data_IF_673780658288
#
_entry.id   IF_673780658288
#
_cell.length_a   1.000
_cell.length_b   1.000
_cell.length_c   1.000
_cell.angle_alpha   90.00
_cell.angle_beta   90.00
_cell.angle_gamma   90.00
#
_symmetry.space_group_name_H-M   'P 1'
#
loop_
_entity.id
_entity.type
_entity.pdbx_description
1 polymer ?
#
# COMPACT_ATOMS: atom_id res chain seq x y z
N UNK A 1 2.13 -22.11 9.97
CA UNK A 1 1.20 -21.67 8.65
C UNK A 1 0.94 -23.59 8.28
N UNK A 2 -0.37 -23.43 7.34
CA UNK A 2 -0.90 -24.94 7.50
C UNK A 2 -0.25 -25.37 6.25
N UNK A 3 -0.54 -26.90 5.90
CA UNK A 3 -0.34 -27.41 4.53
C UNK A 3 -0.69 -26.57 3.50
N UNK A 4 -2.45 -26.18 3.47
CA UNK A 4 -2.57 -25.58 2.53
C UNK A 4 -2.32 -24.21 1.90
N UNK A 5 -2.62 -23.44 2.92
CA UNK A 5 -1.78 -22.45 3.13
C UNK A 5 -0.36 -22.30 2.38
N UNK A 6 0.67 -23.17 2.80
CA UNK A 6 2.16 -23.34 2.30
C UNK A 6 1.90 -23.36 0.90
N UNK A 7 1.33 -24.94 0.32
CA UNK A 7 0.81 -24.98 -1.19
C UNK A 7 0.48 -24.11 -1.95
N UNK A 8 -1.09 -23.13 -1.10
CA UNK A 8 -1.62 -21.67 -1.92
C UNK A 8 -0.32 -20.31 -2.35
N UNK A 9 0.62 -20.31 -1.19
CA UNK A 9 1.26 -19.08 -1.14
C UNK A 9 2.96 -19.41 -2.00
N UNK A 10 3.01 -20.77 -2.14
CA UNK A 10 3.87 -21.32 -2.94
C UNK A 10 3.81 -21.20 -4.54
N UNK A 11 2.32 -21.48 -4.65
CA UNK A 11 1.70 -21.04 -6.35
C UNK A 11 1.82 -19.77 -6.51
N UNK A 12 0.83 -18.58 -5.60
CA UNK A 12 0.72 -17.58 -5.78
C UNK A 12 2.47 -16.72 -6.24
N UNK A 13 3.35 -17.32 -5.23
CA UNK A 13 4.51 -16.91 -5.82
C UNK A 13 4.82 -17.19 -6.69
N UNK A 14 4.60 -18.18 -7.58
CA UNK A 14 5.32 -18.83 -8.93
C UNK A 14 4.47 -17.55 -9.79
N UNK A 15 2.69 -17.68 -9.50
CA UNK A 15 2.33 -16.92 -10.55
C UNK A 15 2.64 -15.76 -10.73
N UNK A 16 2.74 -14.73 -9.59
CA UNK A 16 2.82 -13.60 -8.99
C UNK A 16 4.08 -13.22 -9.61
N UNK A 17 5.09 -14.06 -9.85
CA UNK A 17 6.42 -13.48 -10.58
C UNK A 17 6.50 -13.68 -12.03
N UNK A 18 6.37 -14.56 -12.72
CA UNK A 18 5.46 -15.00 -14.10
C UNK A 18 4.81 -13.92 -14.65
N UNK A 19 3.53 -13.71 -14.08
CA UNK A 19 3.14 -12.78 -14.69
C UNK A 19 3.50 -11.19 -14.74
N UNK A 20 3.71 -11.27 -13.18
CA UNK A 20 4.27 -9.85 -13.18
C UNK A 20 5.94 -9.47 -14.00
N UNK A 21 6.53 -10.12 -13.87
CA UNK A 21 7.77 -10.17 -15.23
C UNK A 21 7.51 -10.39 -16.42
N UNK A 22 6.28 -10.46 -16.54
CA UNK A 22 5.52 -10.39 -18.28
C UNK A 22 5.05 -8.97 -17.90
N UNK A 23 4.39 -8.75 -16.82
CA UNK A 23 3.64 -6.80 -16.95
C UNK A 23 4.97 -6.02 -16.97
N UNK A 24 6.47 -6.31 -16.49
CA UNK A 24 7.07 -5.25 -16.44
C UNK A 24 7.59 -5.35 -17.83
N UNK A 25 7.65 -6.38 -18.12
CA UNK A 25 7.89 -6.31 -19.92
C UNK A 25 7.38 -5.59 -20.57
N UNK A 26 6.29 -5.54 -20.24
CA UNK A 26 4.88 -5.02 -21.06
C UNK A 26 5.12 -2.91 -20.67
N UNK A 27 5.46 -2.96 -19.54
CA UNK A 27 5.84 -1.45 -19.10
C UNK A 27 6.89 -1.08 -19.82
N UNK A 28 7.71 -1.56 -19.70
CA UNK A 28 9.08 -1.29 -20.30
C UNK A 28 8.46 -0.92 -21.56
N UNK A 29 8.24 -1.83 -22.14
CA UNK A 29 7.29 -1.64 -23.58
C UNK A 29 6.53 -0.27 -24.32
N UNK A 30 6.13 0.24 -22.70
CA UNK A 30 5.05 1.49 -22.97
C UNK A 30 5.69 2.46 -22.52
N UNK A 31 7.14 2.57 -21.77
CA UNK A 31 8.28 3.41 -21.46
C UNK A 31 8.11 4.70 -22.95
N UNK A 32 8.75 4.46 -23.88
CA UNK A 32 8.56 5.19 -24.99
C UNK A 32 7.71 6.31 -25.21
N UNK A 33 6.78 6.09 -24.55
CA UNK A 33 5.17 6.57 -24.66
C UNK A 33 5.11 7.96 -24.01
N UNK A 34 6.17 7.67 -22.74
CA UNK A 34 6.61 8.93 -21.92
C UNK A 34 7.08 10.36 -22.68
N UNK A 35 7.76 10.07 -23.60
CA UNK A 35 8.11 11.34 -24.20
C UNK A 35 7.48 11.39 -25.28
N UNK A 36 6.53 10.71 -26.41
CA UNK A 36 6.12 10.74 -27.47
C UNK A 36 4.69 11.10 -27.16
N UNK A 37 3.69 10.51 -26.42
CA UNK A 37 2.52 10.93 -25.92
C UNK A 37 2.02 10.49 -24.25
N UNK A 38 2.24 11.51 -23.76
CA UNK A 38 2.28 11.31 -22.10
C UNK A 38 0.97 10.57 -21.34
N UNK A 39 -0.32 10.98 -21.77
CA UNK A 39 -1.48 11.07 -22.14
C UNK A 39 -1.15 9.31 -22.15
N UNK A 40 -1.01 8.92 -23.15
CA UNK A 40 -0.98 7.42 -23.18
C UNK A 40 -0.26 6.31 -22.00
N UNK A 41 0.91 7.20 -21.79
CA UNK A 41 1.56 6.74 -20.50
C UNK A 41 1.09 6.49 -19.53
N UNK A 42 0.26 7.96 -18.86
CA UNK A 42 -0.74 7.54 -17.99
C UNK A 42 -2.19 6.82 -18.07
N UNK A 43 -2.33 6.42 -18.89
CA UNK A 43 -3.83 5.62 -18.72
C UNK A 43 -3.24 4.36 -18.89
N UNK A 44 -2.12 3.75 -20.00
CA UNK A 44 -1.48 2.28 -20.01
C UNK A 44 -1.24 1.93 -18.64
N UNK A 45 0.13 2.56 -18.42
CA UNK A 45 0.75 1.99 -16.81
C UNK A 45 -0.50 1.66 -15.70
N UNK A 46 -0.71 2.09 -15.40
CA UNK A 46 -2.21 2.08 -14.44
C UNK A 46 -2.91 0.82 -14.78
N UNK A 47 -3.22 0.92 -15.70
CA UNK A 47 -3.86 -0.50 -16.27
C UNK A 47 -2.78 -1.95 -16.31
N UNK A 48 -1.59 -1.30 -16.95
CA UNK A 48 -0.94 -2.99 -16.41
C UNK A 48 -0.50 -3.22 -14.41
N UNK A 49 0.10 -1.92 -13.91
CA UNK A 49 -0.04 -1.82 -12.91
C UNK A 49 -1.05 -2.71 -12.12
N UNK A 50 -2.32 -2.02 -12.23
CA UNK A 50 -3.59 -3.15 -11.80
C UNK A 50 -3.61 -4.77 -11.79
N UNK A 51 -3.04 -5.00 -13.11
CA UNK A 51 -2.66 -6.67 -13.04
C UNK A 51 -1.75 -7.05 -12.08
N UNK A 52 -0.55 -6.43 -11.65
CA UNK A 52 0.17 -6.98 -10.22
C UNK A 52 -0.36 -6.46 -8.96
N UNK A 53 -1.23 -5.24 -8.96
CA UNK A 53 -1.46 -4.78 -7.63
C UNK A 53 -2.81 -5.59 -7.68
N UNK A 54 -3.92 -5.98 -8.67
CA UNK A 54 -5.28 -6.89 -8.08
C UNK A 54 -4.94 -8.37 -7.45
N UNK A 55 -3.60 -8.80 -7.63
CA UNK A 55 -3.03 -10.33 -7.04
C UNK A 55 -2.90 -9.96 -6.02
N UNK A 56 -2.51 -8.93 -4.96
CA UNK A 56 -2.56 -8.63 -3.56
C UNK A 56 -3.59 -8.51 -3.04
N UNK A 57 -4.26 -7.71 -3.53
CA UNK A 57 -5.48 -7.11 -3.21
C UNK A 57 -6.43 -8.69 -3.22
N UNK A 58 -6.24 -9.33 -3.97
CA UNK A 58 -7.05 -10.63 -3.75
C UNK A 58 -6.74 -11.48 -2.61
N UNK A 59 -5.24 -12.02 -2.15
CA UNK A 59 -5.06 -11.97 -0.49
C UNK A 59 -5.90 -11.44 0.32
N UNK A 60 -6.10 -10.29 0.46
CA UNK A 60 -6.78 -9.73 1.68
C UNK A 60 -8.12 -10.15 1.50
N UNK A 61 -8.52 -9.67 -0.13
CA UNK A 61 -10.28 -10.18 -0.22
C UNK A 61 -10.81 -11.36 -0.18
N UNK A 62 -10.27 -12.35 -0.78
CA UNK A 62 -10.89 -13.27 -0.82
C UNK A 62 -10.34 -14.47 -0.01
N UNK A 63 -8.80 -14.45 -0.05
CA UNK A 63 -7.94 -15.73 0.91
C UNK A 63 -8.26 -14.97 2.24
N UNK A 64 -7.94 -14.29 2.58
CA UNK A 64 -8.11 -13.77 3.79
C UNK A 64 -9.91 -13.18 4.63
N UNK A 65 -10.21 -13.24 3.51
CA UNK A 65 -11.60 -12.95 3.86
C UNK A 65 -12.21 -11.47 4.96
N UNK A 66 -10.36 -10.08 4.00
CA UNK A 66 -10.91 -8.81 4.59
C UNK A 66 -12.69 -8.12 5.02
N UNK A 67 -12.63 -7.83 5.95
CA UNK A 67 -14.20 -6.86 6.20
C UNK A 67 -14.13 -5.51 6.36
N UNK A 68 -13.70 -5.10 5.44
CA UNK A 68 -13.61 -3.62 5.46
C UNK A 68 -14.97 -3.00 5.46
N UNK A 69 -15.11 -2.05 6.35
CA UNK A 69 -16.06 -1.01 7.03
C UNK A 69 -15.97 0.62 6.66
N UNK A 70 -16.59 1.19 6.26
CA UNK A 70 -16.12 2.36 5.65
C UNK A 70 -17.13 3.44 6.13
N UNK A 71 -16.89 3.96 7.33
CA UNK A 71 -17.57 4.94 7.60
C UNK A 71 -16.94 6.28 7.00
N UNK A 72 -18.06 6.75 6.35
CA UNK A 72 -17.63 8.53 5.83
C UNK A 72 -18.26 9.71 6.88
N UNK A 73 -18.03 10.85 6.85
CA UNK A 73 -18.28 11.74 7.43
C UNK A 73 -19.60 12.80 6.83
N UNK A 74 -19.55 12.36 5.29
CA UNK A 74 -20.49 13.47 4.12
C UNK A 74 -20.28 12.35 3.19
N UNK A 75 -21.65 11.75 2.93
CA UNK A 75 -22.00 10.69 1.61
C UNK A 75 -22.14 11.59 -0.21
N UNK A 76 -22.00 13.09 0.41
CA UNK A 76 -21.78 13.84 -1.23
C UNK A 76 -19.67 13.86 -1.11
N UNK A 77 -19.41 14.44 -0.41
CA UNK A 77 -17.72 14.34 -0.60
C UNK A 77 -17.20 12.51 -0.63
N UNK A 78 -18.00 11.78 -0.56
CA UNK A 78 -17.68 10.49 -1.11
C UNK A 78 -17.77 10.07 -2.08
N UNK A 79 -18.91 10.47 -3.04
CA UNK A 79 -18.76 10.48 -4.60
C UNK A 79 -17.58 11.15 -5.00
N UNK A 80 -16.63 11.94 -5.05
CA UNK A 80 -15.67 11.86 -5.68
C UNK A 80 -14.43 11.13 -5.59
N UNK A 81 -14.33 9.96 -4.39
CA UNK A 81 -13.68 9.02 -4.54
C UNK A 81 -13.40 8.55 -5.67
N UNK A 82 -12.16 8.25 -6.61
CA UNK A 82 -11.67 7.55 -7.84
C UNK A 82 -12.03 8.44 -9.12
N UNK A 83 -12.42 9.80 -8.72
CA UNK A 83 -12.68 10.76 -9.60
C UNK A 83 -11.85 12.44 -9.94
N UNK A 84 -11.03 12.49 -9.28
CA UNK A 84 -10.12 13.10 -8.70
C UNK A 84 -8.93 13.00 -8.01
N UNK A 85 -7.70 13.66 -8.41
CA UNK A 85 -6.77 13.45 -7.72
C UNK A 85 -6.71 13.58 -6.52
N UNK A 86 -5.86 12.75 -5.43
CA UNK A 86 -5.98 13.22 -4.38
C UNK A 86 -4.54 12.95 -3.54
N UNK A 87 -4.25 13.45 -2.61
CA UNK A 87 -2.88 13.18 -1.51
C UNK A 87 -4.27 12.90 -0.19
N UNK A 88 -3.61 11.44 0.04
CA UNK A 88 -4.21 10.46 1.01
C UNK A 88 -3.23 10.93 2.55
N UNK A 89 -3.64 11.17 3.60
CA UNK A 89 -3.24 10.91 4.68
C UNK A 89 -3.77 10.05 5.33
N UNK A 90 -2.86 8.92 5.93
CA UNK A 90 -3.45 7.70 6.86
C UNK A 90 -2.65 7.63 7.91
N UNK A 91 -3.16 7.19 9.54
CA UNK A 91 -2.22 6.56 10.58
C UNK A 91 -1.54 5.54 9.89
N UNK A 92 -0.76 5.27 10.66
CA UNK A 92 0.16 3.58 10.42
C UNK A 92 0.18 2.77 11.60
N UNK A 93 -1.16 2.32 12.00
CA UNK A 93 -1.07 1.06 13.18
C UNK A 93 -0.58 -0.39 12.76
N UNK A 94 -1.05 -1.06 11.78
CA UNK A 94 -0.51 -2.17 11.48
C UNK A 94 0.54 -2.30 9.82
N UNK A 95 1.10 -3.46 10.05
CA UNK A 95 1.68 -4.30 8.75
C UNK A 95 0.99 -4.43 7.63
N UNK A 96 -0.43 -4.15 7.58
CA UNK A 96 -1.40 -4.16 6.62
C UNK A 96 -2.36 -2.86 6.11
N UNK A 97 -1.70 -1.64 6.92
CA UNK A 97 -2.66 -1.02 6.64
C UNK A 97 -2.32 -0.37 5.22
N UNK A 98 -1.67 -0.59 4.59
CA UNK A 98 -1.39 -0.10 3.13
C UNK A 98 -2.24 -1.13 2.36
N UNK A 99 -2.47 -2.32 2.75
CA UNK A 99 -3.70 -3.09 1.97
C UNK A 99 -4.96 -3.00 1.84
N UNK A 100 -5.64 -2.44 3.21
CA UNK A 100 -6.83 -1.93 3.52
C UNK A 100 -6.81 -1.14 2.23
N UNK A 101 -6.00 0.09 2.15
CA UNK A 101 -5.78 1.75 2.04
C UNK A 101 -5.79 0.82 -0.15
N UNK A 102 -5.27 0.09 -0.44
CA UNK A 102 -5.44 -0.91 -1.67
C UNK A 102 -7.08 -1.55 -2.13
N UNK A 103 -6.82 -2.07 -0.92
CA UNK A 103 -8.24 -2.99 -1.06
C UNK A 103 -9.35 -1.85 -1.10
N UNK A 104 -9.83 -0.25 -0.61
CA UNK A 104 -10.55 0.23 -1.00
C UNK A 104 -10.41 1.21 -1.97
N UNK A 105 -8.93 1.34 -2.46
CA UNK A 105 -8.94 1.53 -4.28
C UNK A 105 -9.72 0.74 -5.02
N UNK A 106 -9.19 -0.92 -4.90
CA UNK A 106 -9.74 -1.48 -6.06
C UNK A 106 -11.10 -1.74 -6.04
N UNK A 107 -11.89 -1.80 -4.79
CA UNK A 107 -13.66 -1.78 -4.81
C UNK A 107 -13.89 -0.70 -5.18
N UNK A 108 -13.39 1.05 -5.45
CA UNK A 108 -13.47 2.39 -6.03
C UNK A 108 -12.84 1.74 -7.33
N UNK A 109 -12.38 1.35 -8.29
CA UNK A 109 -11.65 1.29 -9.72
C UNK A 109 -10.51 1.86 -9.79
N UNK A 110 -9.69 2.58 -9.03
CA UNK A 110 -8.48 3.22 -9.44
C UNK A 110 -7.66 2.85 -8.43
N UNK A 111 -7.13 1.35 -8.12
CA UNK A 111 -6.19 1.00 -7.63
C UNK A 111 -4.89 0.99 -8.31
N UNK A 112 -4.71 1.19 -9.73
CA UNK A 112 -3.64 0.74 -10.28
C UNK A 112 -3.29 2.16 -10.49
N UNK A 113 -4.35 3.23 -9.97
CA UNK A 113 -3.65 4.56 -10.12
C UNK A 113 -3.27 5.26 -8.49
N UNK A 114 -3.00 4.31 -7.62
CA UNK A 114 -3.08 4.56 -5.98
C UNK A 114 -1.51 4.60 -5.96
N UNK A 115 -0.83 5.30 -5.60
CA UNK A 115 0.19 5.47 -5.37
C UNK A 115 0.76 5.76 -4.25
N UNK A 116 1.82 5.59 -3.78
CA UNK A 116 2.54 5.76 -2.11
C UNK A 116 3.73 6.41 -2.36
N UNK A 117 4.32 7.40 -1.30
CA UNK A 117 5.69 7.23 -1.13
C UNK A 117 6.80 6.82 -0.16
N UNK A 118 7.34 5.56 -0.61
CA UNK A 118 7.97 4.71 -0.11
C UNK A 118 9.26 5.01 0.15
N UNK A 119 9.78 3.70 0.71
CA UNK A 119 11.82 3.49 0.75
C UNK A 119 12.39 3.39 -0.39
N UNK A 120 13.30 4.16 -0.74
CA UNK A 120 14.31 3.88 -2.03
C UNK A 120 14.47 2.56 -2.18
N UNK A 121 15.04 1.66 -0.94
CA UNK A 121 15.05 0.52 -1.62
C UNK A 121 14.25 -0.40 -2.31
N UNK A 122 12.67 0.11 -1.69
CA UNK A 122 11.59 -0.79 -3.06
C UNK A 122 12.30 -0.93 -4.14
N UNK A 123 11.85 0.05 -4.83
CA UNK A 123 12.06 0.32 -6.33
C UNK A 123 13.31 -1.01 -6.88
N UNK A 124 14.07 -1.81 -6.30
CA UNK A 124 14.92 -2.98 -6.56
C UNK A 124 14.25 -3.90 -6.30
N UNK A 125 13.16 -4.03 -5.29
CA UNK A 125 12.46 -5.29 -5.35
C UNK A 125 11.93 -5.39 -6.94
N UNK A 126 12.17 -6.95 -7.03
CA UNK A 126 11.82 -7.25 -8.45
C UNK A 126 10.21 -7.36 -8.88
N UNK A 127 9.46 -7.06 -9.33
CA UNK A 127 8.01 -7.15 -10.01
C UNK A 127 7.63 -6.31 -9.33
N UNK A 128 7.36 -5.86 -8.50
CA UNK A 128 7.03 -4.43 -7.24
C UNK A 128 7.68 -3.49 -7.45
N UNK A 129 8.86 -3.80 -7.08
CA UNK A 129 9.61 -2.00 -7.35
C UNK A 129 9.44 -1.57 -8.85
N UNK A 130 10.21 -2.39 -9.72
CA UNK A 130 9.96 -1.90 -10.86
C UNK A 130 8.18 -1.44 -11.83
N UNK A 131 7.33 -2.34 -11.17
CA UNK A 131 5.83 -1.64 -11.35
C UNK A 131 5.94 -0.56 -10.55
N UNK A 132 6.33 -0.38 -10.11
CA UNK A 132 5.86 0.77 -9.16
C UNK A 132 7.01 2.37 -9.47
N UNK A 133 8.15 2.09 -9.83
CA UNK A 133 8.97 2.73 -10.73
C UNK A 133 7.90 3.46 -12.25
N UNK A 134 7.52 2.73 -12.66
CA UNK A 134 6.91 2.69 -13.94
C UNK A 134 5.57 3.93 -13.54
N UNK A 135 4.95 3.03 -12.83
CA UNK A 135 3.93 3.51 -12.07
C UNK A 135 4.01 5.51 -11.50
N UNK A 136 5.76 5.65 -11.79
CA UNK A 136 5.76 6.96 -11.11
C UNK A 136 5.64 6.96 -9.55
N UNK A 137 5.69 6.29 -8.41
CA UNK A 137 5.97 6.13 -7.27
C UNK A 137 7.21 6.55 -6.71
N UNK A 138 6.42 7.61 -5.50
CA UNK A 138 7.70 8.24 -4.93
C UNK A 138 8.46 7.22 -3.87
N UNK A 139 9.48 7.84 -4.03
CA UNK A 139 10.79 7.01 -3.47
C UNK A 139 12.07 8.06 -2.55
N UNK A 140 11.98 7.50 -1.19
CA UNK A 140 12.76 8.60 -0.39
C UNK A 140 13.95 7.45 0.33
N UNK A 141 15.17 8.37 0.50
CA UNK A 141 16.30 7.98 1.18
C UNK A 141 15.74 7.72 2.74
N UNK A 142 15.19 8.44 2.80
CA UNK A 142 15.18 8.64 4.71
C UNK A 142 16.14 10.27 5.14
N UNK A 143 16.40 11.07 4.21
CA UNK A 143 17.91 11.89 4.85
C UNK A 143 16.95 13.11 3.94
N UNK A 144 16.49 14.31 4.72
CA UNK A 144 15.73 15.21 4.37
C UNK A 144 16.79 15.90 3.09
N UNK A 145 17.89 16.25 3.28
CA UNK A 145 18.97 16.98 2.49
C UNK A 145 18.79 16.47 1.05
N UNK A 146 18.80 14.69 1.06
CA UNK A 146 19.08 14.36 -0.31
C UNK A 146 17.15 14.22 -1.32
N UNK A 147 16.12 14.03 0.10
CA UNK A 147 14.93 13.70 -0.11
C UNK A 147 14.15 14.85 -0.56
N UNK A 148 14.28 16.15 -0.43
CA UNK A 148 13.98 17.63 -0.72
C UNK A 148 13.87 17.83 -1.87
N UNK A 149 14.95 17.36 -3.11
CA UNK A 149 15.42 17.30 -4.23
C UNK A 149 14.11 16.47 -5.15
N UNK A 150 14.23 15.24 -4.20
CA UNK A 150 13.74 13.63 -4.93
C UNK A 150 11.92 14.05 -4.67
N UNK A 151 11.66 14.82 -3.73
CA UNK A 151 9.93 15.30 -3.49
C UNK A 151 9.67 16.61 -4.54
N UNK A 152 10.64 17.92 -4.96
CA UNK A 152 10.61 18.36 -6.26
C UNK A 152 10.41 17.55 -7.53
N UNK A 153 11.13 16.75 -7.68
CA UNK A 153 10.72 15.94 -8.46
C UNK A 153 9.57 14.88 -8.53
N UNK A 154 9.08 14.29 -7.52
CA UNK A 154 8.04 13.49 -7.18
C UNK A 154 6.83 14.44 -7.67
N UNK A 155 6.55 15.66 -7.25
CA UNK A 155 5.99 16.83 -7.50
C UNK A 155 5.43 17.39 -8.64
N UNK A 156 6.75 17.60 -9.55
CA UNK A 156 6.79 17.97 -10.86
C UNK A 156 6.17 16.68 -11.53
N UNK A 157 6.39 15.15 -11.35
CA UNK A 157 5.88 14.50 -12.38
C UNK A 157 4.34 14.47 -11.73
N UNK A 158 3.92 14.62 -10.22
CA UNK A 158 2.20 14.43 -10.09
C UNK A 158 1.99 15.56 -10.72
N UNK A 159 2.32 17.21 -11.24
CA UNK A 159 1.86 17.84 -11.29
C UNK A 159 1.69 17.88 -13.33
N UNK A 160 2.51 17.31 -14.00
CA UNK A 160 3.05 16.26 -14.95
C UNK A 160 1.63 15.65 -15.48
N UNK A 161 1.08 14.69 -14.66
CA UNK A 161 0.15 13.71 -14.71
C UNK A 161 -0.96 14.24 -15.46
N UNK A 162 -1.35 13.20 -16.48
CA UNK A 162 -2.65 13.95 -17.02
C UNK A 162 -3.84 12.76 -16.40
N UNK A 163 -3.54 12.03 -15.55
CA UNK A 163 -4.87 10.89 -14.97
C UNK A 163 -4.89 11.88 -13.88
N UNK A 164 -5.90 11.11 -13.17
CA UNK A 164 -6.46 11.41 -11.87
C UNK A 164 -5.32 10.15 -11.03
N UNK A 165 -5.02 10.54 -10.23
CA UNK A 165 -4.22 10.14 -9.46
C UNK A 165 -4.24 9.99 -7.82
N UNK A 166 -4.06 9.17 -6.61
CA UNK A 166 -3.82 9.41 -5.25
C UNK A 166 -2.34 9.14 -5.10
N UNK A 167 -1.91 9.77 -4.40
CA UNK A 167 -0.79 10.13 -3.27
C UNK A 167 -0.78 9.92 -1.84
N UNK A 168 -0.33 8.73 -1.25
CA UNK A 168 -0.51 7.95 -0.23
C UNK A 168 0.75 8.80 0.73
N UNK A 169 0.28 9.34 1.56
CA UNK A 169 1.36 9.84 2.78
C UNK A 169 1.13 9.35 4.32
N UNK A 170 1.86 8.59 4.73
CA UNK A 170 2.16 7.77 5.92
C UNK A 170 2.93 9.21 7.20
N UNK A 171 2.41 10.21 7.51
CA UNK A 171 3.01 11.13 8.08
C UNK A 171 3.70 10.69 9.45
N UNK A 172 2.73 10.12 10.10
CA UNK A 172 4.06 9.30 11.31
C UNK A 172 5.40 9.11 11.14
N UNK A 173 5.26 8.23 9.23
CA UNK A 173 6.94 7.86 8.98
C UNK A 173 7.68 6.51 9.39
N UNK A 174 6.42 6.07 10.24
CA UNK A 174 7.15 5.01 10.53
C UNK A 174 5.82 3.85 11.63
N UNK A 175 5.51 2.70 11.33
CA UNK A 175 4.55 1.93 12.30
C UNK A 175 4.79 2.31 13.79
N UNK A 176 3.63 2.65 14.40
CA UNK A 176 3.41 2.65 15.88
C UNK A 176 3.65 1.27 16.67
N UNK A 177 4.57 1.74 17.50
CA UNK A 177 4.51 0.47 18.43
C UNK A 177 4.49 1.53 19.82
N UNK A 178 4.88 0.60 21.21
CA UNK A 178 4.54 1.18 22.68
C UNK A 178 6.14 2.09 22.78
N UNK A 179 6.73 1.44 22.48
CA UNK A 179 8.47 2.13 22.18
C UNK A 179 8.22 3.43 21.55
N UNK A 180 7.90 3.34 20.42
CA UNK A 180 8.05 4.43 19.62
C UNK A 180 7.31 5.31 20.12
N UNK A 181 5.77 5.36 20.06
CA UNK A 181 4.82 6.10 20.89
C UNK A 181 5.76 7.02 22.10
N UNK A 182 6.00 6.35 23.12
CA UNK A 182 6.65 6.70 24.28
C UNK A 182 8.02 7.64 24.13
N UNK A 183 9.07 7.65 23.09
CA UNK A 183 9.67 8.22 22.35
C UNK A 183 8.86 9.43 21.78
N UNK A 184 7.66 9.65 20.88
CA UNK A 184 7.32 10.46 20.21
C UNK A 184 6.59 11.14 21.39
N UNK A 185 6.39 11.09 22.42
CA UNK A 185 5.30 11.36 23.53
C UNK A 185 6.43 12.34 24.19
N UNK A 186 7.61 11.83 24.92
CA UNK A 186 8.84 12.35 25.22
C UNK A 186 9.20 13.51 24.38
N UNK A 187 9.31 13.35 23.29
CA UNK A 187 10.02 14.54 22.17
C UNK A 187 8.72 15.40 21.72
N UNK A 188 7.43 15.22 21.90
CA UNK A 188 6.62 16.06 21.74
C UNK A 188 6.60 17.33 23.39
N UNK A 189 6.66 16.54 24.75
CA UNK A 189 6.85 17.26 25.82
C UNK A 189 8.45 17.82 25.61
N UNK A 190 9.58 17.92 25.28
CA UNK A 190 10.90 18.09 25.43
C UNK A 190 10.05 19.57 24.50
N UNK A 191 9.80 19.49 23.62
CA UNK A 191 9.62 20.60 22.04
C UNK A 191 8.18 21.41 22.74
N UNK A 192 7.46 21.36 23.94
CA UNK A 192 6.34 22.34 24.11
C UNK A 192 4.67 21.70 22.97
N UNK A 193 5.09 20.77 22.66
CA UNK A 193 4.00 19.97 22.09
C UNK A 193 2.96 19.08 22.60
N UNK A 194 1.87 19.11 22.64
CA UNK A 194 1.01 18.32 23.53
C UNK A 194 1.24 17.12 23.01
N UNK A 195 1.30 16.12 23.79
CA UNK A 195 1.54 14.83 23.31
C UNK A 195 0.45 13.84 22.94
N UNK A 196 0.03 13.41 21.86
CA UNK A 196 -0.47 12.04 21.02
C UNK A 196 -0.65 10.80 21.97
N UNK A 197 -1.76 10.32 22.60
CA UNK A 197 -2.06 8.50 22.52
C UNK A 197 -1.99 7.72 21.96
N UNK A 198 -2.51 7.83 20.64
CA UNK A 198 -2.84 6.42 19.74
C UNK A 198 -1.56 7.07 18.54
N UNK A 199 -1.44 8.13 18.09
CA UNK A 199 -0.67 8.38 17.21
C UNK A 199 0.82 9.03 17.43
N UNK A 200 1.35 8.31 16.25
CA UNK A 200 2.94 9.20 16.48
C UNK A 200 2.73 10.80 15.99
N UNK A 201 3.59 11.68 16.70
CA UNK A 201 3.53 13.01 16.27
C UNK A 201 4.17 13.21 14.62
N UNK A 202 3.28 13.81 13.68
CA UNK A 202 3.16 13.42 12.44
C UNK A 202 5.03 14.27 12.01
N UNK A 203 5.44 13.66 10.87
CA UNK A 203 6.55 14.41 10.32
C UNK A 203 5.82 15.73 8.97
N UNK A 204 5.81 16.49 9.06
CA UNK A 204 5.35 17.70 8.76
C UNK A 204 6.52 18.35 7.48
N UNK A 205 7.45 18.50 7.05
CA UNK A 205 8.25 18.93 6.33
C UNK A 205 7.93 18.16 4.67
N UNK A 206 7.98 16.94 4.81
CA UNK A 206 7.39 16.25 3.70
C UNK A 206 5.94 16.46 3.05
N UNK A 207 5.16 16.29 4.31
CA UNK A 207 3.64 16.83 3.73
C UNK A 207 3.62 18.19 3.47
N UNK A 208 4.28 19.57 4.36
CA UNK A 208 4.22 20.55 4.04
C UNK A 208 4.20 20.89 2.63
N UNK A 209 5.72 20.39 1.69
CA UNK A 209 6.15 20.42 0.53
C UNK A 209 5.34 19.99 -0.19
N UNK A 210 4.95 18.95 -0.56
CA UNK A 210 4.06 18.20 -1.57
C UNK A 210 2.62 18.71 -1.56
N UNK A 211 1.76 18.80 -0.57
CA UNK A 211 0.57 19.88 -0.50
C UNK A 211 0.78 21.27 -0.88
N UNK A 212 1.81 22.06 -0.53
CA UNK A 212 2.18 23.22 -1.11
C UNK A 212 2.27 22.87 -2.49
N UNK A 213 3.05 21.99 -2.96
CA UNK A 213 3.91 21.83 -4.36
C UNK A 213 2.48 21.29 -5.74
N UNK A 214 1.67 20.90 -5.04
CA UNK A 214 0.51 20.15 -5.44
C UNK A 214 -1.17 21.12 -5.15
N UNK A 215 -1.20 22.35 -4.33
CA UNK A 215 -1.66 22.61 -4.08
C UNK A 215 -3.12 23.55 -5.25
N UNK A 216 -2.82 23.50 -6.41
CA UNK A 216 -2.93 24.07 -7.73
C UNK A 216 -3.71 22.70 -8.42
N UNK A 217 -3.32 21.50 -8.07
CA UNK A 217 -3.23 20.25 -8.99
C UNK A 217 -4.57 19.34 -8.30
N UNK A 218 -4.46 19.71 -6.78
CA UNK A 218 -5.08 18.12 -6.13
C UNK A 218 -6.17 18.94 -5.71
N UNK A 219 -7.29 18.54 -6.33
CA UNK A 219 -8.57 19.08 -5.56
C UNK A 219 -8.61 18.75 -4.09
N UNK A 220 -8.28 17.85 -3.19
CA UNK A 220 -8.48 17.66 -2.01
C UNK A 220 -7.45 16.65 -1.17
N UNK A 221 -7.29 16.48 -0.17
CA UNK A 221 -6.57 15.71 1.13
C UNK A 221 -7.82 14.68 1.30
N UNK A 222 -7.58 13.22 1.06
CA UNK A 222 -8.39 12.39 1.99
C UNK A 222 -7.23 11.96 3.09
N UNK A 223 -8.35 12.03 4.05
CA UNK A 223 -7.95 11.77 5.59
C UNK A 223 -8.71 10.23 5.78
N UNK A 224 -7.90 8.98 5.86
CA UNK A 224 -8.21 7.93 6.16
C UNK A 224 -7.86 7.85 7.85
N UNK A 225 -8.56 7.42 8.42
CA UNK A 225 -8.23 6.93 10.25
C UNK A 225 -8.63 5.19 10.16
N UNK A 226 -7.88 4.16 10.01
CA UNK A 226 -7.99 2.78 9.99
C UNK A 226 -8.03 2.64 11.61
N UNK A 227 -9.03 2.12 11.78
CA UNK A 227 -9.39 1.32 12.90
C UNK A 227 -9.45 -0.76 13.01
N UNK A 228 -8.84 -1.34 13.71
CA UNK A 228 -8.80 -2.34 13.83
C UNK A 228 -9.66 -3.31 15.14
N UNK A 229 -10.50 -3.57 15.03
CA UNK A 229 -11.45 -3.80 16.16
C UNK A 229 -10.72 -5.31 17.48
N UNK A 230 -9.79 -6.06 16.80
CA UNK A 230 -9.02 -6.69 16.55
C UNK A 230 -7.29 -6.60 16.22
N UNK A 231 -6.52 -5.84 17.01
CA UNK A 231 -5.42 -5.74 16.60
C UNK A 231 -4.57 -7.04 16.37
N UNK A 232 -4.80 -8.13 17.25
CA UNK A 232 -3.78 -8.56 17.03
C UNK A 232 -4.03 -9.77 15.73
N UNK A 233 -4.73 -9.49 15.27
CA UNK A 233 -5.47 -10.42 13.71
C UNK A 233 -5.33 -9.23 12.60
N UNK A 234 -4.33 -7.60 12.81
CA UNK A 234 -4.02 -7.30 12.16
C UNK A 234 -2.47 -7.36 11.86
N UNK A 235 -2.13 -8.33 10.97
CA UNK A 235 -0.69 -8.87 10.33
C UNK A 235 -0.94 -9.69 9.14
N UNK A 236 0.21 -9.59 8.86
CA UNK A 236 0.16 -9.97 7.19
C UNK A 236 0.49 -12.28 7.36
N UNK A 237 1.11 -12.13 8.86
CA UNK A 237 1.11 -13.65 9.20
C UNK A 237 -0.38 -14.28 9.21
N UNK A 238 -1.28 -13.10 9.82
CA UNK A 238 -2.38 -13.77 10.12
C UNK A 238 -3.19 -14.27 8.51
N UNK A 239 -2.83 -13.31 7.46
CA UNK A 239 -3.30 -13.29 6.23
C UNK A 239 -2.74 -14.91 5.76
N UNK A 240 -1.68 -15.05 6.10
CA UNK A 240 -0.98 -16.43 5.78
C UNK A 240 -1.64 -17.32 5.95
N UNK A 241 -2.23 -17.37 7.10
CA UNK A 241 -2.92 -18.55 8.09
C UNK A 241 -4.53 -18.53 7.48
N UNK A 242 -4.84 -17.56 6.24
CA UNK A 242 -6.13 -17.47 6.41
C UNK A 242 -7.33 -17.16 7.20
N UNK A 243 -6.78 -16.30 8.56
CA UNK A 243 -7.47 -15.66 9.37
C UNK A 243 -8.00 -14.32 9.00
N UNK A 244 -9.27 -14.10 9.07
CA UNK A 244 -10.18 -13.18 9.03
C UNK A 244 -9.70 -12.03 9.75
N UNK A 245 -10.02 -10.78 9.22
CA UNK A 245 -9.47 -9.29 9.13
C UNK A 245 -10.88 -8.85 9.27
N UNK A 246 -11.16 -7.75 10.62
CA UNK A 246 -11.91 -6.58 10.62
C UNK A 246 -10.84 -5.51 10.50
N UNK A 247 -11.78 -4.63 9.59
CA UNK A 247 -10.86 -3.47 9.22
C UNK A 247 -11.83 -2.05 9.39
N UNK A 248 -12.39 -1.36 9.97
CA UNK A 248 -12.99 -0.19 10.28
C UNK A 248 -11.55 0.97 9.91
N UNK A 249 -12.75 1.86 8.25
CA UNK A 249 -12.05 2.91 7.86
C UNK A 249 -12.88 3.97 8.24
N UNK A 250 -12.64 5.68 8.47
CA UNK A 250 -12.92 6.65 8.28
C UNK A 250 -12.54 7.32 7.18
N UNK A 251 -13.15 7.79 6.64
CA UNK A 251 -12.97 8.76 5.67
C UNK A 251 -13.51 10.07 5.88
N UNK A 252 -12.64 11.26 5.51
CA UNK A 252 -12.68 12.51 5.52
C UNK A 252 -12.31 13.10 4.50
N UNK A 253 -13.06 14.09 3.63
CA UNK A 253 -12.45 14.78 2.37
C UNK A 253 -12.31 15.89 3.10
N UNK A 254 -10.79 16.98 2.66
CA UNK A 254 -10.86 17.85 3.11
C UNK A 254 -10.34 18.96 1.63
N UNK A 255 -11.08 19.52 1.10
CA UNK A 255 -11.16 20.13 0.01
C UNK A 255 -9.95 21.36 0.00
N UNK A 256 -9.10 21.05 -0.68
CA UNK A 256 -7.04 21.46 -1.09
C UNK A 256 -7.34 23.59 -1.00
N UNK A 257 -8.72 24.01 -0.93
CA UNK A 257 -9.07 25.36 -0.62
C UNK A 257 -9.05 25.68 0.68
N UNK A 258 -9.37 24.99 1.44
CA UNK A 258 -9.42 25.29 2.61
C UNK A 258 -8.11 25.06 4.19
N UNK A 259 -7.13 24.18 2.60
CA UNK A 259 -5.52 24.25 3.79
C UNK A 259 -4.67 25.62 3.50
N UNK A 260 -4.16 25.47 4.67
CA UNK A 260 -3.19 27.44 4.12
C UNK A 260 -1.83 26.38 2.74
N UNK A 261 -1.53 27.96 2.45
CA UNK A 261 -0.72 27.78 1.82
C UNK A 261 0.71 27.90 1.29
N UNK A 262 1.27 28.38 2.71
CA UNK A 262 2.66 28.08 3.11
C UNK A 262 2.87 26.94 3.97
N UNK A 263 4.13 26.33 3.30
CA UNK A 263 4.74 25.33 4.11
C UNK A 263 4.82 25.14 5.76
N UNK A 264 5.24 26.62 6.65
CA UNK A 264 5.00 26.55 7.72
C UNK A 264 3.57 26.53 8.55
N UNK A 265 2.56 27.02 7.72
CA UNK A 265 1.24 26.78 8.57
C UNK A 265 0.78 25.58 8.37
N UNK A 266 0.97 25.05 7.07
CA UNK A 266 0.74 23.65 6.61
C UNK A 266 1.56 22.49 7.33
N UNK A 267 2.25 23.00 7.99
CA UNK A 267 3.14 22.07 9.48
C UNK A 267 2.39 22.37 10.40
N UNK A 268 1.70 23.72 11.06
CA UNK A 268 1.18 23.61 12.13
C UNK A 268 0.03 22.77 12.25
N UNK A 269 -0.52 22.73 10.76
CA UNK A 269 -2.19 22.00 10.75
C UNK A 269 -1.84 20.69 10.61
N UNK A 270 -0.90 20.23 10.21
CA UNK A 270 -0.95 18.89 10.20
C UNK A 270 -0.52 18.34 11.42
N UNK A 271 0.16 18.86 12.28
CA UNK A 271 -0.06 18.76 13.63
C UNK A 271 -0.95 18.89 14.61
N UNK A 272 -1.65 19.70 14.06
CA UNK A 272 -3.18 19.92 14.79
C UNK A 272 -4.19 18.97 14.36
N UNK A 273 -4.47 18.56 12.82
CA UNK A 273 -4.96 17.77 12.32
C UNK A 273 -4.72 15.87 12.75
N UNK A 274 -3.46 15.66 13.22
CA UNK A 274 -3.06 14.38 13.92
C UNK A 274 -3.91 14.37 15.57
N UNK A 275 -4.19 15.33 16.07
CA UNK A 275 -4.61 15.77 17.34
C UNK A 275 -6.19 15.41 17.71
N UNK A 276 -6.92 15.95 16.38
CA UNK A 276 -8.30 15.42 15.49
C UNK A 276 -8.29 13.76 15.30
N UNK A 277 -7.57 13.22 14.93
CA UNK A 277 -7.20 12.06 14.35
C UNK A 277 -7.29 11.40 15.70
N UNK A 278 -6.38 11.86 16.94
CA UNK A 278 -6.33 11.09 18.12
C UNK A 278 -7.09 11.14 19.41
N UNK A 279 -8.06 11.87 19.12
CA UNK A 279 -9.57 11.93 19.78
C UNK A 279 -10.75 10.78 18.99
N UNK A 280 -10.70 10.93 17.22
CA UNK A 280 -10.83 10.11 16.73
C UNK A 280 -10.94 8.66 17.07
N UNK A 281 -9.96 8.44 17.28
CA UNK A 281 -9.53 6.82 17.20
C UNK A 281 -10.03 6.74 18.64
N UNK A 282 -9.42 7.56 19.90
CA UNK A 282 -9.96 7.10 20.83
C UNK A 282 -11.27 6.86 21.01
N UNK A 283 -12.26 7.78 20.42
CA UNK A 283 -13.55 7.16 19.63
C UNK A 283 -14.10 6.00 19.85
N UNK A 284 -13.23 5.51 18.56
CA UNK A 284 -13.05 4.27 18.26
C UNK A 284 -12.85 3.27 19.06
N UNK A 285 -11.53 3.06 19.60
CA UNK A 285 -11.18 2.40 20.92
C UNK A 285 -12.75 2.10 21.94
N UNK A 286 -13.41 3.03 22.32
CA UNK A 286 -14.54 3.39 23.21
C UNK A 286 -15.83 2.71 23.03
N UNK A 287 -16.09 2.86 21.46
CA UNK A 287 -17.31 2.82 20.73
C UNK A 287 -17.31 1.29 19.75
N UNK A 288 -16.12 1.19 19.56
CA UNK A 288 -15.66 0.11 18.67
C UNK A 288 -16.36 0.49 17.13
N UNK A 289 -16.67 1.80 16.96
CA UNK A 289 -16.62 1.95 15.54
C UNK A 289 -16.36 3.89 15.77
N UNK A 290 -16.10 4.15 14.28
CA UNK A 290 -16.17 5.83 14.10
C UNK A 290 -17.42 6.35 13.81
N UNK A 291 -17.19 7.68 13.98
CA UNK A 291 -18.50 8.42 13.53
C UNK A 291 -19.13 8.74 12.22
N UNK A 292 -19.94 8.78 12.10
CA UNK A 292 -20.40 9.24 10.72
C UNK A 292 -21.19 7.88 9.53
N UNK A 293 -21.31 8.27 8.50
CA UNK A 293 -22.29 6.97 7.84
C UNK A 293 -21.55 5.66 7.03
N UNK A 294 -21.88 4.47 7.63
CA UNK A 294 -21.64 3.73 7.03
C UNK A 294 -22.08 3.43 5.64
N UNK A 295 -21.30 3.14 4.82
CA UNK A 295 -21.24 3.21 3.44
C UNK A 295 -21.26 1.62 2.98
N UNK A 296 -21.57 1.27 1.73
CA UNK A 296 -21.99 -0.13 1.33
C UNK A 296 -20.56 0.00 0.23
N UNK A 297 -19.45 -0.72 0.43
CA UNK A 297 -18.75 -0.53 -0.45
C UNK A 297 -18.15 -2.26 -1.05
N UNK A 298 -19.15 -3.06 -1.34
CA UNK A 298 -19.10 -4.56 -1.89
C UNK A 298 -17.59 -4.95 -2.19
N UNK A 299 -17.14 -6.02 -2.05
CA UNK A 299 -16.29 -6.63 -2.91
C UNK A 299 -16.64 -6.75 -4.46
N UNK A 300 -15.27 -6.03 -5.49
CA UNK A 300 -15.61 -6.51 -6.60
C UNK A 300 -14.94 -7.59 -7.00
N UNK A 301 -15.83 -8.44 -8.14
CA UNK A 301 -15.47 -9.48 -9.11
C UNK A 301 -13.87 -9.49 -9.52
N UNK A 302 -13.99 -8.14 -9.84
CA UNK A 302 -12.95 -7.91 -11.18
C UNK A 302 -11.72 -8.92 -10.79
N UNK A 303 -11.18 -8.07 -9.40
CA UNK A 303 -9.65 -8.52 -9.20
C UNK A 303 -9.44 -10.34 -9.16
N UNK A 304 -11.01 -11.37 -8.75
CA UNK A 304 -11.11 -12.61 -8.54
C UNK A 304 -10.55 -13.34 -9.87
N UNK A 305 -11.54 -12.46 -11.09
CA UNK A 305 -11.67 -12.76 -12.55
C UNK A 305 -10.15 -12.84 -13.01
N UNK A 306 -9.75 -11.82 -13.22
CA UNK A 306 -8.25 -11.80 -13.70
C UNK A 306 -7.46 -12.39 -12.77
N UNK A 307 -7.34 -12.83 -11.65
CA UNK A 307 -6.57 -13.40 -10.85
C UNK A 307 -6.69 -14.91 -11.11
N UNK A 308 -7.61 -15.61 -11.40
CA UNK A 308 -8.20 -17.09 -11.38
C UNK A 308 -7.41 -16.90 -13.49
N UNK A 309 -7.80 -16.05 -14.19
CA UNK A 309 -7.51 -15.78 -15.46
C UNK A 309 -6.09 -16.31 -15.66
N UNK A 310 -5.12 -15.41 -14.81
CA UNK A 310 -3.76 -15.44 -15.08
C UNK A 310 -3.47 -16.45 -14.24
N UNK A 311 -3.97 -17.19 -13.41
CA UNK A 311 -3.38 -18.44 -12.37
C UNK A 311 -3.87 -19.38 -13.81
N UNK A 312 -5.00 -19.62 -14.74
CA UNK A 312 -5.54 -20.51 -16.01
C UNK A 312 -4.06 -20.23 -16.64
N UNK A 313 -3.62 -19.02 -17.28
CA UNK A 313 -2.55 -18.81 -18.02
C UNK A 313 -1.64 -19.78 -17.72
N UNK A 314 -0.86 -19.22 -16.58
CA UNK A 314 0.44 -19.33 -16.21
C UNK A 314 0.72 -21.17 -15.86
N UNK A 315 -0.61 -21.67 -15.53
CA UNK A 315 -0.82 -23.25 -15.55
C UNK A 315 -0.92 -23.91 -16.70
N UNK A 316 -1.37 -23.24 -17.66
CA UNK A 316 -1.48 -23.53 -18.88
C UNK A 316 0.09 -23.61 -19.28
N UNK A 317 1.08 -22.27 -19.64
CA UNK A 317 2.29 -22.74 -19.58
C UNK A 317 2.90 -23.29 -19.00
N UNK A 318 2.94 -23.60 -17.61
CA UNK A 318 4.12 -24.94 -16.78
C UNK A 318 3.52 -26.21 -17.54
N UNK A 319 2.28 -26.52 -17.30
CA UNK A 319 1.68 -28.09 -18.01
C UNK A 319 2.39 -28.36 -19.55
N UNK A 320 2.25 -27.61 -20.33
CA UNK A 320 2.84 -27.46 -21.60
C UNK A 320 4.54 -27.55 -21.28
N UNK A 321 5.32 -26.30 -20.23
CA UNK A 321 6.56 -26.80 -20.22
C UNK A 321 7.04 -28.41 -19.65
N UNK A 322 6.52 -28.33 -18.72
CA UNK A 322 6.49 -29.80 -18.29
C UNK A 322 6.41 -30.77 -18.78
N UNK A 323 5.36 -31.13 -20.04
CA UNK A 323 5.00 -32.08 -20.69
C UNK A 323 6.19 -32.14 -21.92
N UNK A 324 6.38 -30.84 -22.47
CA UNK A 324 7.94 -30.92 -23.11
C UNK A 324 9.33 -31.56 -22.90
N UNK A 325 9.26 -30.82 -21.08
CA UNK A 325 10.55 -31.63 -20.43
C UNK A 325 10.47 -33.05 -20.28
N UNK A 326 9.22 -33.58 -19.99
CA UNK A 326 9.25 -35.10 -19.96
C UNK A 326 9.44 -36.19 -21.08
N UNK A 327 8.89 -34.94 -22.31
CA UNK A 327 9.16 -35.60 -23.70
C UNK A 327 10.82 -35.90 -24.11
N UNK A 328 11.49 -34.62 -23.56
CA UNK A 328 12.93 -34.28 -23.43
C UNK A 328 14.14 -35.15 -22.94
N UNK A 329 13.27 -35.53 -21.75
CA UNK A 329 14.32 -35.41 -20.45
C UNK A 329 13.61 -36.95 -19.74
N UNK A 330 12.44 -37.80 -20.04
CA UNK A 330 11.89 -38.56 -19.36
C UNK A 330 11.17 -38.45 -18.34
N UNK A 331 9.99 -39.26 -17.63
CA UNK A 331 9.16 -39.53 -16.63
C UNK A 331 10.13 -39.17 -14.84
N UNK A 332 11.06 -40.04 -15.19
CA UNK A 332 12.02 -40.13 -13.80
C UNK A 332 12.96 -39.06 -13.51
N UNK A 333 13.08 -38.35 -14.63
CA UNK A 333 14.21 -37.12 -14.32
C UNK A 333 13.64 -35.87 -13.63
N UNK A 334 12.59 -35.30 -14.85
CA UNK A 334 11.43 -34.51 -14.24
C UNK A 334 10.79 -34.51 -13.21
N UNK A 335 10.36 -35.73 -12.62
CA UNK A 335 9.60 -36.20 -11.43
C UNK A 335 10.95 -36.02 -10.18
N UNK A 336 11.72 -36.32 -10.46
CA UNK A 336 12.79 -35.96 -9.16
C UNK A 336 13.50 -34.41 -9.20
N UNK A 337 13.33 -34.18 -10.70
CA UNK A 337 13.61 -32.61 -10.37
C UNK A 337 12.92 -31.23 -9.53
N UNK A 338 11.04 -31.87 -9.73
CA UNK A 338 9.62 -31.04 -9.43
C UNK A 338 9.99 -31.55 -7.70
N UNK A 339 9.99 -33.01 -7.20
CA UNK A 339 10.24 -33.17 -5.85
C UNK A 339 10.99 -32.39 -5.10
N UNK A 340 12.67 -32.09 -5.93
CA UNK A 340 13.58 -31.23 -5.26
C UNK A 340 13.46 -29.60 -5.08
N UNK A 341 12.84 -29.26 -6.45
CA UNK A 341 12.48 -28.14 -6.65
C UNK A 341 10.82 -27.98 -5.36
N UNK A 342 10.37 -28.21 -5.20
CA UNK A 342 9.18 -28.87 -3.87
C UNK A 342 9.78 -28.51 -2.56
N UNK A 343 10.72 -28.85 -2.33
CA UNK A 343 11.70 -29.43 -1.16
C UNK A 343 12.19 -28.05 -1.13
N UNK A 344 13.12 -27.68 -2.07
CA UNK A 344 13.80 -26.08 -1.49
C UNK A 344 13.09 -25.13 -1.63
N UNK A 345 11.42 -25.17 -1.68
CA UNK A 345 10.52 -23.77 -2.12
C UNK A 345 10.15 -24.15 -0.66
N UNK A 346 9.93 -25.67 -0.03
CA UNK A 346 9.02 -25.64 1.28
C UNK A 346 10.09 -25.14 2.39
N UNK A 347 11.29 -25.50 2.30
CA UNK A 347 12.57 -25.06 3.16
C UNK A 347 12.72 -23.62 3.28
N UNK A 348 12.66 -22.98 2.25
CA UNK A 348 12.50 -21.70 1.62
C UNK A 348 11.50 -21.02 2.51
N UNK A 349 10.29 -21.31 2.39
CA UNK A 349 9.49 -20.84 2.87
C UNK A 349 9.07 -20.80 4.70
N UNK A 350 9.71 -21.84 5.22
CA UNK A 350 9.92 -21.60 6.74
C UNK A 350 11.01 -21.19 6.74
N UNK A 351 12.15 -21.32 6.21
CA UNK A 351 12.98 -20.00 7.11
C UNK A 351 12.53 -18.64 7.17
N UNK A 352 11.94 -17.91 5.57
CA UNK A 352 10.77 -16.80 5.87
C UNK A 352 10.09 -16.58 7.03
N UNK A 353 9.18 -17.81 7.14
CA UNK A 353 8.37 -17.76 8.55
C UNK A 353 9.17 -17.65 9.86
N UNK A 354 10.64 -18.12 9.88
CA UNK A 354 11.67 -17.82 11.11
C UNK A 354 11.74 -16.68 11.22
N UNK A 355 12.57 -16.00 9.70
CA UNK A 355 13.32 -14.71 9.72
C UNK A 355 12.06 -13.55 9.92
N UNK A 356 11.05 -13.50 9.43
CA UNK A 356 9.76 -12.92 9.78
C UNK A 356 9.37 -12.72 11.41
N UNK A 357 9.37 -13.67 11.74
CA UNK A 357 9.56 -13.16 13.62
C UNK A 357 10.47 -12.62 14.17
N UNK A 358 11.35 -12.01 13.31
CA UNK A 358 12.52 -11.17 13.51
C UNK A 358 11.73 -10.11 13.59
N UNK A 359 11.96 -9.14 15.07
CA UNK A 359 11.43 -7.70 15.03
C UNK A 359 12.77 -6.65 14.23
N UNK A 360 12.87 -7.20 13.59
CA UNK A 360 13.88 -5.82 12.54
C UNK A 360 12.42 -4.95 12.05
N UNK A 361 12.02 -4.06 12.98
CA UNK A 361 11.62 -2.88 13.13
C UNK A 361 12.58 -1.55 12.67
N UNK A 362 12.40 -0.41 11.91
CA UNK A 362 13.21 0.91 11.89
C UNK A 362 13.56 1.34 12.93
N UNK A 363 15.05 1.41 13.41
CA UNK A 363 15.20 2.44 14.84
C UNK A 363 14.62 3.35 14.73
N UNK A 364 14.60 4.52 13.76
CA UNK A 364 14.16 5.63 13.41
C UNK A 364 12.84 6.18 14.52
N UNK A 365 13.34 6.94 15.34
CA UNK A 365 12.77 7.52 16.27
C UNK A 365 13.25 7.20 17.61
N UNK A 366 13.90 5.74 17.83
CA UNK A 366 14.64 5.34 19.00
C UNK A 366 16.31 5.90 19.29
N UNK A 367 16.70 6.34 18.16
CA UNK A 367 18.00 7.17 18.26
C UNK A 367 17.84 8.28 18.72
N UNK A 368 18.08 8.45 20.65
CA UNK A 368 18.99 9.67 21.45
C UNK A 368 19.57 10.62 20.27
N UNK A 369 19.37 11.82 19.96
CA UNK A 369 20.10 13.05 19.47
C UNK A 369 21.26 13.31 20.67
#
# INVERSE_FOLDING_TARGET
>A
MNLVSSIFFSWFAIVFCISGLFINFLQLLVLPLYWIKKSWYHNIIPALSYGIFSQITVLGEWWAEMDLKVYVESTEDFKHVGKESSVIICNHYSDIDWLASWIFSDRNGFCGRAKVISKNSIKYVPVIGWSWWFAEFGFLNRNWQQDKENISRIIKSMRNNTNYFWMGLLCEGTRRTDEKLKASQEFSLNNGIVPLKHHLLPRTKGFSLIVEGLHDKVPAIYDFELGFPNPKSATLMNIFKRGRIEVLLHFRRIPMCNLPKSQDELSKYIIQHYREKDVLYETFLQTGKFPGTLVPLPRKINNLVLFTAVNVLVGLIIISWISYCVIVFGFGFVGLAILVTCFVVYAFMRFVTIVSKSDRGSKFGLEKK
#
